data_IF_906972783121
#
_entry.id   IF_906972783121
#
_cell.length_a   1.000
_cell.length_b   1.000
_cell.length_c   1.000
_cell.angle_alpha   90.00
_cell.angle_beta   90.00
_cell.angle_gamma   90.00
#
_symmetry.space_group_name_H-M   'P 1'
#
loop_
_entity.id
_entity.type
_entity.pdbx_description
1 polymer ?
#
# COMPACT_ATOMS: atom_id res chain seq x y z
N UNK A 1 -3.31 24.93 12.50
CA UNK A 1 -4.45 25.11 10.99
C UNK A 1 -3.18 24.69 10.03
N UNK A 2 -3.35 23.20 9.54
CA UNK A 2 -2.34 23.07 8.75
C UNK A 2 -3.57 23.05 7.49
N UNK A 3 -3.40 23.71 6.04
CA UNK A 3 -4.07 23.91 5.01
C UNK A 3 -4.60 22.74 4.71
N UNK A 4 -5.21 22.06 3.45
CA UNK A 4 -5.64 20.84 2.76
C UNK A 4 -4.03 20.48 1.89
N UNK A 5 -3.13 19.69 3.21
CA UNK A 5 -2.04 19.34 2.56
C UNK A 5 -1.92 18.39 1.30
N UNK A 6 -2.78 18.00 1.56
CA UNK A 6 -3.25 16.45 0.68
C UNK A 6 -2.82 17.11 -0.96
N UNK A 7 -3.21 18.45 -0.96
CA UNK A 7 -3.16 19.24 -2.37
C UNK A 7 -2.21 19.15 -3.30
N UNK A 8 -0.74 19.48 -1.97
CA UNK A 8 0.58 19.64 -2.09
C UNK A 8 1.16 17.78 -2.26
N UNK A 9 0.49 17.12 -1.97
CA UNK A 9 1.11 15.54 -2.15
C UNK A 9 0.61 15.37 -3.58
N UNK A 10 2.13 15.28 -4.55
CA UNK A 10 2.61 14.50 -5.43
C UNK A 10 3.47 13.08 -5.41
N UNK A 11 2.19 12.12 -5.23
CA UNK A 11 3.45 10.91 -4.87
C UNK A 11 4.32 10.55 -5.90
N UNK A 12 4.30 11.41 -7.17
CA UNK A 12 5.15 10.99 -8.86
C UNK A 12 6.28 11.84 -8.40
N UNK A 13 6.06 13.08 -7.70
CA UNK A 13 7.55 14.17 -7.66
C UNK A 13 8.50 13.19 -7.45
N UNK A 14 9.57 13.69 -8.06
CA UNK A 14 11.20 13.12 -8.00
C UNK A 14 11.11 13.61 -6.28
N UNK A 15 11.69 12.49 -5.30
CA UNK A 15 12.04 12.63 -4.11
C UNK A 15 13.41 12.71 -3.93
N UNK A 16 14.00 13.10 -2.87
CA UNK A 16 15.68 12.95 -2.64
C UNK A 16 15.81 11.58 -2.29
N UNK A 17 17.56 10.73 -2.48
CA UNK A 17 17.78 10.16 -2.31
C UNK A 17 18.64 9.95 -0.67
N UNK A 18 18.69 11.00 0.08
CA UNK A 18 19.69 10.76 0.95
C UNK A 18 19.32 10.34 2.10
N UNK A 19 18.38 9.61 2.57
CA UNK A 19 18.11 8.22 3.31
C UNK A 19 18.23 6.76 3.06
N UNK A 20 18.69 7.01 1.47
CA UNK A 20 18.92 5.54 1.28
C UNK A 20 20.43 4.86 1.30
N UNK A 21 20.95 3.79 1.43
CA UNK A 21 22.48 3.55 1.87
C UNK A 21 23.39 4.21 0.83
N UNK A 22 24.22 5.02 1.32
CA UNK A 22 25.12 5.77 0.25
C UNK A 22 26.24 5.09 -0.42
N UNK A 23 26.51 3.88 -0.02
CA UNK A 23 26.92 2.81 -1.26
C UNK A 23 26.05 2.16 -2.52
N UNK A 24 24.95 2.19 -1.91
CA UNK A 24 23.94 2.11 -3.23
C UNK A 24 23.35 2.74 -4.16
N UNK A 25 23.41 4.12 -3.57
CA UNK A 25 23.33 5.61 -4.71
C UNK A 25 24.67 5.83 -5.44
N UNK A 26 26.17 5.66 -4.69
CA UNK A 26 27.15 6.13 -5.37
C UNK A 26 27.08 4.65 -6.56
N UNK A 27 26.62 3.55 -6.29
CA UNK A 27 27.08 2.11 -7.25
C UNK A 27 25.82 2.66 -8.37
N UNK A 28 24.88 3.25 -8.17
CA UNK A 28 23.78 3.64 -8.93
C UNK A 28 24.27 4.71 -10.05
N UNK A 29 24.97 5.76 -9.58
CA UNK A 29 25.42 6.44 -10.32
C UNK A 29 26.94 6.40 -10.89
N UNK A 30 27.36 5.15 -10.37
CA UNK A 30 28.73 4.56 -11.74
C UNK A 30 28.37 3.78 -12.55
N UNK A 31 26.66 3.30 -12.31
CA UNK A 31 26.05 1.87 -13.20
C UNK A 31 27.39 0.91 -13.00
N UNK A 32 27.64 0.56 -11.76
CA UNK A 32 28.21 -0.68 -10.88
C UNK A 32 27.42 -1.60 -10.67
N UNK A 33 26.43 -2.91 -11.76
CA UNK A 33 25.32 -3.22 -11.68
C UNK A 33 25.52 -4.34 -10.56
N UNK A 34 27.08 -4.83 -10.29
CA UNK A 34 27.30 -5.52 -9.39
C UNK A 34 27.54 -5.69 -7.86
N UNK A 35 27.62 -4.24 -7.62
CA UNK A 35 27.60 -3.73 -6.14
C UNK A 35 25.97 -2.80 -6.12
N UNK A 36 25.36 -2.70 -7.37
CA UNK A 36 24.00 -2.22 -7.36
C UNK A 36 22.94 -3.23 -6.56
N UNK A 37 23.02 -4.72 -7.47
CA UNK A 37 22.59 -5.85 -7.13
C UNK A 37 22.63 -6.19 -5.61
N UNK A 38 24.26 -6.46 -4.99
CA UNK A 38 24.41 -7.22 -3.44
C UNK A 38 24.03 -6.15 -2.76
N UNK A 39 24.18 -4.35 -3.29
CA UNK A 39 23.31 -3.57 -1.85
C UNK A 39 21.75 -3.68 -2.15
N UNK A 40 21.69 -4.19 -3.11
CA UNK A 40 19.69 -4.41 -3.33
C UNK A 40 19.11 -4.97 -2.48
N UNK A 41 19.69 -6.71 -2.68
CA UNK A 41 20.28 -7.51 -1.95
C UNK A 41 19.22 -7.54 -0.37
N UNK A 42 20.33 -6.46 0.05
CA UNK A 42 20.18 -5.93 2.05
C UNK A 42 19.03 -5.04 2.03
N UNK A 43 18.64 -3.93 1.27
CA UNK A 43 17.16 -2.94 1.44
C UNK A 43 15.75 -3.69 1.07
N UNK A 44 16.18 -4.62 0.01
CA UNK A 44 14.54 -4.99 -1.15
C UNK A 44 13.89 -5.87 0.04
N UNK A 45 12.86 -6.18 0.79
CA UNK A 45 12.30 -7.22 0.56
C UNK A 45 11.78 -8.52 -0.54
N UNK A 46 11.84 -7.56 -1.23
CA UNK A 46 11.31 -8.67 -2.97
C UNK A 46 9.80 -8.56 -3.02
N UNK A 47 8.97 -8.34 -1.87
CA UNK A 47 7.76 -8.17 -2.21
C UNK A 47 7.01 -7.11 -2.49
N UNK A 48 8.00 -5.96 -1.34
CA UNK A 48 6.96 -4.47 -1.29
C UNK A 48 8.11 -3.19 -2.13
N UNK A 49 7.76 -2.27 -2.25
CA UNK A 49 8.86 -1.42 -2.78
C UNK A 49 7.89 -0.41 -1.36
N UNK A 50 7.27 -0.46 -0.76
CA UNK A 50 6.84 0.10 0.57
C UNK A 50 7.60 -0.22 1.99
N UNK A 51 8.77 -0.08 1.59
CA UNK A 51 9.49 -0.51 2.92
C UNK A 51 10.25 0.52 3.83
N UNK A 52 11.15 0.79 4.76
CA UNK A 52 11.53 1.58 5.32
C UNK A 52 11.85 2.95 4.58
N UNK A 53 12.38 2.85 3.08
CA UNK A 53 12.91 3.76 2.38
C UNK A 53 11.90 4.14 1.40
N UNK A 54 10.51 3.54 1.30
CA UNK A 54 9.68 4.17 0.62
C UNK A 54 9.47 4.29 -0.69
N UNK A 55 9.22 5.53 -1.01
CA UNK A 55 9.03 5.94 -2.59
C UNK A 55 10.62 6.47 -2.99
N UNK A 56 11.94 7.17 -1.95
CA UNK A 56 13.10 6.59 -2.39
C UNK A 56 13.56 5.83 -3.25
N UNK A 57 13.35 4.77 -2.55
CA UNK A 57 13.95 3.34 -3.22
C UNK A 57 12.61 3.00 -4.00
N UNK A 58 11.67 2.64 -4.22
CA UNK A 58 10.87 3.18 -5.21
C UNK A 58 11.33 3.46 -6.65
N UNK A 59 11.70 4.50 -6.40
CA UNK A 59 12.47 5.72 -7.58
C UNK A 59 13.42 5.14 -8.31
N UNK A 60 14.36 4.44 -7.60
CA UNK A 60 15.37 4.18 -7.28
C UNK A 60 15.40 2.98 -8.18
N UNK A 61 14.58 1.91 -7.86
CA UNK A 61 14.02 1.06 -8.24
C UNK A 61 13.31 0.93 -10.50
N UNK A 62 12.53 1.98 -10.25
CA UNK A 62 12.30 2.48 -11.28
C UNK A 62 13.11 3.17 -12.76
N UNK A 63 14.75 2.80 -12.10
CA UNK A 63 15.92 3.56 -12.87
C UNK A 63 16.61 1.82 -13.22
N UNK A 64 16.22 1.28 -12.56
CA UNK A 64 16.99 0.28 -13.14
C UNK A 64 17.31 -0.60 -14.34
N UNK A 65 18.08 -0.96 -15.16
CA UNK A 65 17.69 -1.61 -16.31
C UNK A 65 17.23 -2.73 -16.52
N UNK A 66 16.71 -3.03 -17.70
CA UNK A 66 15.69 -4.12 -18.03
C UNK A 66 16.61 -4.94 -18.73
N UNK A 67 16.66 -6.10 -18.41
CA UNK A 67 17.41 -7.17 -19.09
C UNK A 67 18.68 -7.14 -18.69
N UNK A 68 19.11 -6.99 -17.43
CA UNK A 68 20.82 -7.09 -17.61
C UNK A 68 20.60 -8.00 -16.32
N UNK A 69 19.65 -7.97 -15.26
CA UNK A 69 19.96 -8.92 -14.10
C UNK A 69 18.31 -9.40 -13.84
N UNK A 70 18.13 -10.66 -13.68
CA UNK A 70 16.57 -10.94 -13.47
C UNK A 70 16.06 -10.30 -12.36
N UNK A 71 17.00 -9.95 -10.86
CA UNK A 71 16.69 -9.50 -9.74
C UNK A 71 16.12 -7.87 -10.22
N UNK A 72 16.81 -7.01 -11.09
CA UNK A 72 16.35 -5.67 -11.52
C UNK A 72 14.67 -5.82 -12.03
N UNK A 73 14.73 -6.81 -12.93
CA UNK A 73 13.79 -7.33 -13.71
C UNK A 73 12.54 -7.13 -12.53
N UNK A 74 12.81 -7.95 -11.63
CA UNK A 74 12.02 -8.47 -10.45
C UNK A 74 11.55 -7.24 -9.75
N UNK A 75 12.36 -6.66 -9.43
CA UNK A 75 12.25 -4.80 -8.73
C UNK A 75 11.55 -4.18 -9.45
N UNK A 76 12.28 -4.15 -10.51
CA UNK A 76 11.22 -2.76 -10.94
C UNK A 76 9.76 -3.14 -11.81
N UNK A 77 9.81 -4.60 -11.78
CA UNK A 77 7.94 -4.57 -12.08
C UNK A 77 7.32 -4.68 -10.95
N UNK A 78 8.15 -4.87 -9.63
CA UNK A 78 7.16 -4.51 -8.34
C UNK A 78 7.25 -2.86 -8.53
N UNK A 79 8.05 -2.32 -8.56
CA UNK A 79 7.73 -0.95 -8.38
C UNK A 79 7.11 -0.31 -9.63
N UNK A 80 6.90 -1.03 -10.85
CA UNK A 80 5.80 -0.60 -11.85
C UNK A 80 4.30 -0.68 -11.22
N UNK A 81 4.18 -1.96 -10.71
CA UNK A 81 2.62 -1.70 -10.30
C UNK A 81 2.64 -0.39 -9.20
N UNK A 82 3.47 -0.58 -7.88
CA UNK A 82 3.56 0.65 -7.29
C UNK A 82 3.04 1.55 -7.82
N UNK A 83 3.71 2.11 -8.59
CA UNK A 83 3.84 3.48 -9.31
C UNK A 83 2.73 3.38 -10.50
N UNK A 84 2.44 2.64 -10.59
CA UNK A 84 0.80 2.46 -11.95
C UNK A 84 1.64 2.78 -13.14
N UNK A 85 3.44 2.59 -13.51
CA UNK A 85 3.86 2.38 -14.91
C UNK A 85 3.72 0.94 -15.13
N UNK A 86 2.88 0.87 -16.45
CA UNK A 86 2.14 -0.61 -16.91
C UNK A 86 3.18 -0.67 -17.92
N UNK A 87 3.61 -0.08 -19.16
CA UNK A 87 4.66 0.16 -19.90
C UNK A 87 6.21 -0.67 -19.33
N UNK A 88 6.64 0.41 -18.25
CA UNK A 88 7.55 -0.48 -17.46
C UNK A 88 7.59 -1.71 -16.66
N UNK A 89 6.16 -1.98 -16.45
CA UNK A 89 6.07 -3.92 -15.92
C UNK A 89 6.01 -4.34 -16.94
N UNK A 90 6.01 -3.77 -18.06
CA UNK A 90 5.47 -5.28 -19.15
C UNK A 90 7.31 -5.12 -19.99
N UNK A 91 7.80 -4.21 -19.96
CA UNK A 91 9.09 -4.46 -20.65
C UNK A 91 9.67 -5.35 -19.31
N UNK A 92 9.57 -5.43 -17.60
CA UNK A 92 10.14 -5.97 -17.19
C UNK A 92 9.93 -7.13 -17.24
N UNK A 93 8.64 -7.95 -17.21
CA UNK A 93 8.35 -9.33 -17.28
C UNK A 93 8.21 -9.79 -18.35
N UNK A 94 8.91 -8.62 -19.55
CA UNK A 94 9.20 -9.56 -20.59
C UNK A 94 10.51 -10.58 -20.75
N UNK A 95 11.03 -10.53 -20.05
CA UNK A 95 12.59 -10.93 -19.76
C UNK A 95 12.23 -12.61 -18.95
N UNK A 96 11.35 -12.13 -17.56
CA UNK A 96 11.43 -13.01 -16.69
C UNK A 96 10.18 -14.37 -16.81
N UNK A 97 11.23 -15.32 -16.87
CA UNK A 97 10.09 -16.23 -17.47
C UNK A 97 9.46 -17.10 -15.80
N UNK A 98 10.34 -16.89 -14.41
CA UNK A 98 9.82 -17.31 -13.00
C UNK A 98 9.38 -16.12 -12.55
N UNK A 99 8.24 -16.06 -11.63
CA UNK A 99 7.82 -15.24 -10.85
C UNK A 99 7.05 -13.87 -11.72
N UNK A 100 6.74 -13.85 -13.11
CA UNK A 100 6.17 -12.83 -13.59
C UNK A 100 4.47 -12.74 -13.56
N UNK A 101 4.06 -14.20 -12.97
CA UNK A 101 2.32 -14.54 -12.71
C UNK A 101 1.94 -13.36 -11.66
N UNK A 102 3.23 -13.13 -10.80
CA UNK A 102 2.59 -12.43 -9.38
C UNK A 102 2.11 -11.08 -10.14
N UNK A 103 2.94 -10.44 -11.04
CA UNK A 103 3.01 -8.88 -11.01
C UNK A 103 1.96 -8.76 -12.18
N UNK A 104 2.00 -10.00 -13.30
CA UNK A 104 0.62 -10.15 -14.25
C UNK A 104 -0.88 -10.02 -13.67
N UNK A 105 -0.50 -10.76 -11.99
CA UNK A 105 -1.75 -11.20 -11.76
C UNK A 105 -2.10 -10.10 -10.69
N UNK A 106 -1.28 -8.76 -10.01
CA UNK A 106 -1.73 -7.93 -9.39
C UNK A 106 -2.39 -6.76 -10.61
N UNK A 107 -1.20 -6.85 -11.71
CA UNK A 107 -1.80 -5.82 -13.25
C UNK A 107 -3.46 -6.07 -12.79
N UNK A 108 -3.39 -7.58 -13.21
CA UNK A 108 -5.08 -7.86 -14.09
C UNK A 108 -6.11 -7.26 -13.00
N UNK A 109 -5.56 -7.57 -11.65
CA UNK A 109 -6.79 -7.28 -10.41
C UNK A 109 -6.65 -5.36 -10.69
N UNK A 110 -5.86 -4.47 -10.37
CA UNK A 110 -5.77 -3.78 -10.72
C UNK A 110 -6.37 -2.46 -12.08
N UNK A 111 -6.28 -3.40 -12.93
CA UNK A 111 -6.75 -2.83 -14.20
C UNK A 111 -8.59 -3.43 -14.15
N UNK A 112 -8.92 -4.63 -13.61
CA UNK A 112 -9.64 -5.19 -13.75
C UNK A 112 -10.91 -4.75 -13.61
N UNK A 113 -11.93 -5.42 -15.01
CA UNK A 113 -13.28 -4.07 -14.71
C UNK A 113 -14.25 -4.48 -13.48
N UNK A 114 -15.27 -3.52 -13.79
CA UNK A 114 -16.09 -2.46 -12.54
C UNK A 114 -16.91 -4.46 -11.89
N UNK A 115 -17.06 -5.21 -12.67
CA UNK A 115 -18.08 -6.69 -12.51
C UNK A 115 -16.91 -7.77 -11.82
N UNK A 116 -15.64 -7.42 -12.06
CA UNK A 116 -14.73 -8.62 -11.60
C UNK A 116 -14.88 -8.81 -9.80
N UNK A 117 -15.37 -9.41 -9.62
CA UNK A 117 -15.63 -10.18 -8.14
C UNK A 117 -15.20 -11.54 -7.62
N UNK A 118 -14.40 -12.58 -8.26
CA UNK A 118 -13.75 -13.66 -8.76
C UNK A 118 -11.88 -12.60 -8.28
N UNK A 119 -11.64 -13.71 -7.51
CA UNK A 119 -10.00 -13.90 -7.48
C UNK A 119 -9.74 -15.31 -8.89
N UNK A 120 -8.88 -14.36 -9.20
CA UNK A 120 -8.29 -15.21 -10.22
C UNK A 120 -7.70 -16.87 -10.55
N UNK A 121 -8.38 -17.87 -10.61
CA UNK A 121 -7.90 -19.38 -10.11
C UNK A 121 -6.61 -18.92 -11.07
N UNK A 122 -5.98 -19.76 -9.77
CA UNK A 122 -4.30 -20.01 -10.22
C UNK A 122 -3.61 -20.93 -9.49
N UNK A 123 -2.43 -21.35 -10.15
CA UNK A 123 -1.86 -22.74 -9.74
C UNK A 123 -0.93 -22.76 -8.14
N UNK A 124 -0.93 -21.79 -7.98
CA UNK A 124 -0.06 -22.02 -6.07
C UNK A 124 -1.17 -21.05 -5.13
N UNK A 125 -1.34 -21.99 -3.76
CA UNK A 125 -2.02 -21.27 -2.61
C UNK A 125 -1.29 -19.75 -2.18
N UNK A 126 0.20 -19.68 -2.51
CA UNK A 126 0.81 -17.82 -2.24
C UNK A 126 0.07 -16.96 -2.98
N UNK A 127 -0.12 -17.13 -4.84
CA UNK A 127 -0.96 -16.45 -5.47
C UNK A 127 -2.31 -16.54 -5.21
N UNK A 128 -2.82 -17.81 -4.89
CA UNK A 128 -4.18 -17.33 -4.12
C UNK A 128 -4.58 -16.39 -3.19
N UNK A 129 -3.64 -16.45 -2.25
CA UNK A 129 -3.38 -15.78 -0.55
C UNK A 129 -3.24 -14.47 -1.33
N UNK A 130 -2.08 -14.00 -2.07
CA UNK A 130 -1.80 -12.54 -2.67
C UNK A 130 -2.90 -11.92 -3.44
N UNK A 131 -3.34 -11.86 -3.67
CA UNK A 131 -4.49 -12.08 -5.44
C UNK A 131 -5.81 -11.71 -4.47
N UNK A 132 -6.28 -12.78 -3.50
CA UNK A 132 -7.27 -12.34 -2.52
C UNK A 132 -7.04 -11.17 -1.93
N UNK A 133 -5.99 -10.58 -1.11
CA UNK A 133 -6.01 -9.81 -0.42
C UNK A 133 -6.34 -8.39 -1.57
N UNK A 134 -5.64 -8.48 -2.53
CA UNK A 134 -5.86 -7.53 -3.58
C UNK A 134 -7.71 -7.32 -4.37
N UNK A 135 -7.88 -8.50 -4.19
CA UNK A 135 -9.49 -8.32 -4.81
C UNK A 135 -10.53 -8.38 -3.56
N UNK A 136 -10.39 -8.96 -2.27
CA UNK A 136 -10.59 -8.15 -1.04
C UNK A 136 -10.91 -6.80 -1.28
N UNK A 137 -10.39 -5.65 -1.51
CA UNK A 137 -9.80 -4.40 -1.13
C UNK A 137 -10.70 -3.74 -1.78
N UNK A 138 -10.47 -4.49 -3.87
CA UNK A 138 -10.71 -3.61 -4.79
C UNK A 138 -12.34 -4.12 -5.20
N UNK A 139 -13.00 -5.30 -4.29
CA UNK A 139 -14.27 -5.78 -4.54
C UNK A 139 -15.15 -4.97 -3.44
N UNK A 140 -14.05 -4.54 -1.85
CA UNK A 140 -15.38 -4.14 -1.27
C UNK A 140 -16.47 -4.66 -0.47
N UNK A 141 -16.47 -6.30 -1.14
CA UNK A 141 -17.53 -7.11 -0.89
C UNK A 141 -17.08 -8.23 0.85
N UNK A 142 -16.76 -7.45 1.64
CA UNK A 142 -16.37 -8.30 2.99
C UNK A 142 -17.14 -9.78 3.46
N UNK A 143 -18.43 -10.05 2.67
CA UNK A 143 -19.51 -11.22 3.30
C UNK A 143 -18.57 -12.46 2.40
N UNK A 144 -18.60 -11.64 0.93
CA UNK A 144 -17.97 -12.76 -0.14
C UNK A 144 -16.85 -13.39 0.45
N UNK A 145 -15.71 -12.77 0.96
CA UNK A 145 -14.24 -13.24 1.31
C UNK A 145 -13.61 -13.61 2.33
N UNK A 146 -14.93 -13.71 3.31
CA UNK A 146 -15.06 -13.88 4.96
C UNK A 146 -14.44 -15.21 5.26
N UNK A 147 -14.31 -16.03 4.01
CA UNK A 147 -13.62 -17.54 3.88
C UNK A 147 -12.14 -17.40 3.67
N UNK A 148 -11.67 -16.62 2.55
CA UNK A 148 -10.46 -16.04 2.87
C UNK A 148 -9.91 -15.70 3.54
N UNK A 149 -10.59 -14.19 4.14
CA UNK A 149 -9.94 -13.89 5.24
C UNK A 149 -9.81 -14.68 6.61
N UNK A 150 -10.74 -15.58 6.96
CA UNK A 150 -9.85 -17.12 7.51
C UNK A 150 -8.52 -17.58 7.35
N UNK A 151 -8.59 -18.11 5.98
CA UNK A 151 -7.96 -18.82 5.35
C UNK A 151 -6.25 -18.34 5.22
N UNK A 152 -6.56 -16.63 5.61
CA UNK A 152 -5.42 -16.12 5.53
C UNK A 152 -4.59 -15.81 6.98
N UNK A 153 -5.50 -15.94 8.25
CA UNK A 153 -4.96 -16.44 9.43
C UNK A 153 -4.49 -17.34 9.68
N UNK A 154 -4.43 -18.27 9.21
CA UNK A 154 -3.40 -19.50 8.95
C UNK A 154 -2.47 -19.66 8.13
N UNK A 155 -2.56 -19.07 7.20
CA UNK A 155 -1.57 -18.81 5.95
C UNK A 155 -0.24 -17.91 6.76
N UNK A 156 0.90 -18.89 6.38
CA UNK A 156 2.06 -18.88 6.74
C UNK A 156 3.40 -18.88 5.24
N UNK A 157 3.85 -18.54 4.32
CA UNK A 157 4.44 -19.08 3.29
C UNK A 157 5.76 -19.29 3.75
N UNK A 158 5.87 -19.80 4.72
CA UNK A 158 7.60 -20.38 5.77
C UNK A 158 8.42 -20.76 4.56
N UNK A 159 7.36 -21.84 3.86
CA UNK A 159 8.77 -22.50 2.96
C UNK A 159 9.33 -21.66 1.76
N UNK A 160 8.64 -19.87 1.18
CA UNK A 160 9.17 -19.24 0.63
C UNK A 160 9.75 -18.23 1.31
N UNK A 161 9.64 -17.96 2.22
CA UNK A 161 10.34 -17.45 3.13
C UNK A 161 11.75 -17.47 3.24
N UNK A 162 11.88 -19.05 4.01
CA UNK A 162 13.30 -19.99 4.17
C UNK A 162 13.81 -19.90 2.49
N UNK A 163 13.38 -20.32 1.78
CA UNK A 163 14.19 -20.23 0.54
C UNK A 163 14.59 -19.41 -0.08
N UNK A 164 14.29 -17.85 0.33
CA UNK A 164 14.83 -16.68 -0.09
C UNK A 164 16.43 -16.40 1.55
N UNK A 165 17.50 -16.48 0.28
CA UNK A 165 18.46 -16.37 0.64
C UNK A 165 18.82 -14.94 1.01
N UNK A 166 18.30 -13.89 0.31
CA UNK A 166 18.35 -13.32 0.09
C UNK A 166 18.11 -11.60 1.13
N UNK A 167 17.32 -12.58 1.80
CA UNK A 167 16.52 -11.66 2.69
C UNK A 167 16.26 -12.45 4.65
N UNK A 168 16.69 -11.79 5.50
CA UNK A 168 16.92 -12.61 6.96
C UNK A 168 15.32 -13.05 6.92
N UNK A 169 14.80 -14.47 7.06
CA UNK A 169 13.74 -14.71 7.34
C UNK A 169 12.70 -14.25 8.51
N UNK A 170 13.93 -14.19 9.79
CA UNK A 170 13.40 -13.03 10.93
C UNK A 170 12.81 -12.29 10.69
N UNK A 171 13.19 -10.95 9.79
CA UNK A 171 12.03 -10.13 9.09
C UNK A 171 10.58 -9.88 9.10
N UNK A 172 11.19 -10.87 7.81
CA UNK A 172 9.73 -11.67 7.38
C UNK A 172 8.51 -11.48 7.99
N UNK A 173 9.03 -12.76 9.56
CA UNK A 173 8.03 -13.27 10.37
C UNK A 173 7.53 -11.33 11.31
N UNK A 174 8.33 -10.65 11.54
CA UNK A 174 8.36 -9.54 12.24
C UNK A 174 6.93 -8.79 11.82
N UNK A 175 7.46 -8.06 10.42
CA UNK A 175 6.79 -7.79 9.61
C UNK A 175 5.48 -8.48 8.84
N UNK A 176 5.11 -9.68 8.90
CA UNK A 176 4.06 -10.34 8.87
C UNK A 176 3.04 -10.17 9.77
N UNK A 177 3.78 -10.65 11.06
CA UNK A 177 2.77 -10.50 12.44
C UNK A 177 2.13 -8.52 12.65
N UNK A 178 2.83 -7.73 11.99
CA UNK A 178 2.38 -6.32 12.14
C UNK A 178 1.56 -6.55 10.99
N UNK A 179 1.48 -6.78 9.88
CA UNK A 179 0.48 -6.85 8.59
C UNK A 179 -0.76 -7.77 9.09
N UNK A 180 -0.69 -8.63 9.85
CA UNK A 180 -1.98 -10.09 10.14
C UNK A 180 -2.46 -8.48 11.37
N UNK A 181 -1.80 -7.71 12.20
CA UNK A 181 -2.62 -7.25 12.83
C UNK A 181 -3.18 -6.07 12.90
N UNK A 182 -2.33 -5.41 11.87
CA UNK A 182 -3.27 -4.31 10.86
C UNK A 182 -4.17 -4.26 10.33
N UNK A 183 -4.15 -5.61 8.83
CA UNK A 183 -4.89 -5.73 8.26
C UNK A 183 -6.62 -6.93 9.28
N UNK A 184 -5.97 -7.33 10.40
CA UNK A 184 -7.44 -7.47 11.42
C UNK A 184 -7.90 -6.08 12.43
N UNK A 185 -7.06 -5.21 12.79
CA UNK A 185 -7.54 -3.95 12.71
C UNK A 185 -8.48 -3.50 12.01
N UNK A 186 -8.16 -3.26 10.77
CA UNK A 186 -9.39 -2.86 9.48
C UNK A 186 -10.47 -4.05 9.33
N UNK A 187 -10.03 -5.00 9.83
CA UNK A 187 -11.72 -5.65 9.43
C UNK A 187 -12.07 -6.04 10.23
N UNK A 188 -11.93 -5.59 11.83
CA UNK A 188 -12.86 -5.35 12.96
C UNK A 188 -13.30 -4.12 13.15
N UNK A 189 -12.51 -3.22 12.43
CA UNK A 189 -13.48 -1.58 12.56
C UNK A 189 -14.03 -1.64 10.99
N UNK A 190 -14.22 -2.42 9.89
CA UNK A 190 -15.35 -2.48 9.16
C UNK A 190 -16.44 -3.07 9.40
N UNK A 191 -16.15 -3.96 10.61
CA UNK A 191 -17.18 -4.85 11.51
C UNK A 191 -17.55 -4.30 13.12
N UNK A 192 -17.55 -3.12 13.34
CA UNK A 192 -17.75 -2.46 14.30
C UNK A 192 -17.72 -2.80 14.99
N UNK A 193 -16.61 -3.45 15.60
CA UNK A 193 -15.88 -4.07 16.74
C UNK A 193 -14.66 -3.16 17.23
N UNK A 194 -15.47 -2.04 17.52
CA UNK A 194 -14.03 -0.88 17.57
C UNK A 194 -12.95 -1.33 18.97
N UNK A 195 -13.81 -2.27 20.12
CA UNK A 195 -12.92 -2.59 21.23
C UNK A 195 -11.91 -3.29 20.90
N UNK A 196 -12.24 -4.23 19.85
CA UNK A 196 -11.61 -5.29 19.67
C UNK A 196 -10.07 -4.68 18.44
N UNK A 197 -10.91 -3.77 17.45
CA UNK A 197 -9.85 -2.81 16.62
C UNK A 197 -8.71 -2.35 17.60
N UNK A 198 -9.34 -1.40 18.85
CA UNK A 198 -8.26 -0.98 19.76
C UNK A 198 -7.20 -1.60 20.00
N UNK A 199 -7.38 -2.89 20.60
CA UNK A 199 -6.73 -4.15 21.18
C UNK A 199 -5.53 -4.33 20.46
N UNK A 200 -5.93 -4.73 18.93
CA UNK A 200 -5.12 -5.25 17.78
C UNK A 200 -3.74 -4.15 17.71
N UNK A 201 -4.65 -2.48 17.78
CA UNK A 201 -3.40 -1.45 17.18
C UNK A 201 -2.91 -1.12 18.08
N UNK A 202 -3.20 -1.21 19.20
CA UNK A 202 -2.43 -1.57 20.48
C UNK A 202 -0.96 -2.46 20.47
N UNK A 203 -1.25 -3.48 20.45
CA UNK A 203 -0.29 -4.26 20.17
C UNK A 203 0.52 -4.24 18.77
N UNK A 204 -0.40 -3.62 17.71
CA UNK A 204 0.81 -3.45 16.51
C UNK A 204 1.96 -2.04 16.82
N UNK A 205 1.45 -1.48 17.62
CA UNK A 205 2.44 -0.59 18.02
C UNK A 205 3.34 -1.29 18.91
N UNK A 206 3.59 -2.48 19.15
CA UNK A 206 4.83 -3.03 19.62
C UNK A 206 5.78 -4.14 18.28
N UNK A 207 5.24 -4.31 17.10
CA UNK A 207 5.46 -4.74 15.99
C UNK A 207 6.23 -4.71 15.12
N UNK A 208 6.80 -5.42 14.23
CA UNK A 208 7.66 -4.59 13.10
C UNK A 208 8.77 -4.15 13.60
N UNK A 209 9.61 -3.75 12.94
CA UNK A 209 10.94 -2.70 13.14
C UNK A 209 10.30 -1.51 13.04
N UNK A 210 11.01 -0.45 13.72
CA UNK A 210 10.61 1.05 13.92
C UNK A 210 10.11 1.60 13.31
N UNK A 211 10.71 1.49 11.93
CA UNK A 211 10.62 1.78 10.17
C UNK A 211 9.82 1.80 9.14
N UNK A 212 8.64 0.91 9.87
CA UNK A 212 8.17 -0.39 8.66
C UNK A 212 6.85 1.07 8.82
N UNK A 213 6.27 0.99 7.46
CA UNK A 213 5.04 2.19 7.70
C UNK A 213 3.99 1.95 8.30
N UNK A 214 3.43 0.76 8.28
CA UNK A 214 2.33 0.06 8.94
C UNK A 214 2.45 0.43 10.85
N UNK A 215 3.73 0.11 10.67
CA UNK A 215 4.09 0.65 12.27
C UNK A 215 4.03 2.26 12.88
N UNK A 216 4.25 3.21 11.38
CA UNK A 216 4.38 4.34 11.23
C UNK A 216 2.80 4.89 11.30
N UNK A 217 2.18 3.77 10.96
CA UNK A 217 0.43 4.26 10.63
C UNK A 217 -0.33 3.86 11.72
N UNK A 218 -0.13 2.87 12.42
CA UNK A 218 -1.15 2.67 13.68
C UNK A 218 -1.34 3.18 14.91
N UNK A 219 -0.59 4.26 15.27
CA UNK A 219 -0.57 5.25 15.68
C UNK A 219 -2.12 6.38 15.66
N UNK A 220 -2.09 6.70 13.76
CA UNK A 220 -2.73 7.67 13.60
C UNK A 220 -4.10 6.29 13.76
N UNK A 221 -4.37 5.45 13.37
CA UNK A 221 -5.23 4.48 13.40
C UNK A 221 -5.76 4.26 14.27
N UNK A 222 -5.33 4.01 15.77
CA UNK A 222 -5.44 3.79 16.85
C UNK A 222 -6.12 5.44 17.04
N UNK A 223 -5.88 6.79 17.03
CA UNK A 223 -6.81 8.02 17.10
C UNK A 223 -7.80 8.12 16.49
N UNK A 224 -7.70 7.33 15.31
CA UNK A 224 -9.18 7.76 14.63
C UNK A 224 -10.08 6.29 15.07
N UNK A 225 -9.79 5.49 15.45
CA UNK A 225 -10.69 4.28 16.63
C UNK A 225 -10.86 5.33 17.65
N UNK A 226 -10.11 6.11 18.48
CA UNK A 226 -10.89 6.07 19.53
C UNK A 226 -11.67 7.31 19.21
N UNK A 227 -11.70 8.09 18.61
CA UNK A 227 -12.28 9.15 17.35
C UNK A 227 -14.05 8.53 17.73
N UNK A 228 -14.09 7.37 17.26
CA UNK A 228 -14.99 6.62 16.13
C UNK A 228 -15.70 6.02 17.74
N UNK A 229 -14.92 5.39 18.53
CA UNK A 229 -15.62 5.27 20.20
C UNK A 229 -15.96 6.37 20.72
N UNK A 230 -16.11 7.58 20.76
CA UNK A 230 -16.80 8.83 21.12
C UNK A 230 -15.52 9.48 22.23
N UNK A 231 -14.34 9.47 21.80
CA UNK A 231 -12.99 10.07 22.28
C UNK A 231 -13.27 11.55 21.52
N UNK A 232 -13.21 12.91 21.77
CA UNK A 232 -13.02 14.22 21.49
C UNK A 232 -11.39 14.95 21.63
N UNK A 233 -10.28 13.98 21.92
CA UNK A 233 -9.41 14.41 20.56
C UNK A 233 -9.03 14.28 19.33
N UNK A 234 -8.80 15.70 18.85
CA UNK A 234 -8.46 15.12 17.33
C UNK A 234 -7.41 14.63 16.88
N UNK A 235 -7.42 13.79 16.07
CA UNK A 235 -6.53 13.09 15.24
C UNK A 235 -5.43 13.41 14.80
N UNK A 236 -3.97 13.47 15.11
CA UNK A 236 -3.36 14.42 14.61
C UNK A 236 -2.57 13.97 12.41
N UNK A 237 -3.48 12.80 12.19
CA UNK A 237 -3.23 12.73 10.63
C UNK A 237 -1.65 12.47 10.48
N UNK A 238 -0.54 12.23 11.31
CA UNK A 238 0.91 12.09 10.91
C UNK A 238 0.79 11.49 9.63
N UNK A 239 0.06 10.40 9.10
CA UNK A 239 0.20 9.74 7.85
C UNK A 239 0.17 10.62 6.70
N UNK A 240 -0.52 11.51 6.46
CA UNK A 240 -0.89 12.70 5.35
C UNK A 240 0.53 13.51 5.10
N UNK A 241 0.97 13.24 6.57
CA UNK A 241 2.83 14.65 6.48
C UNK A 241 3.78 13.68 5.85
N UNK A 242 3.63 12.13 6.56
CA UNK A 242 4.84 10.93 6.03
C UNK A 242 4.90 10.59 4.45
N UNK A 243 3.34 10.74 3.89
CA UNK A 243 3.43 10.50 2.70
C UNK A 243 4.07 11.88 1.67
N UNK A 244 4.44 12.73 2.21
CA UNK A 244 4.74 13.71 1.66
C UNK A 244 6.58 13.80 1.47
N UNK A 245 7.00 12.45 2.25
CA UNK A 245 8.41 12.66 2.75
C UNK A 245 8.98 11.33 1.53
N UNK A 246 10.34 11.36 1.54
CA UNK A 246 11.21 10.04 0.68
C UNK A 246 10.40 9.20 1.05
N UNK A 247 10.61 9.09 2.76
CA UNK A 247 10.18 7.68 3.08
C UNK A 247 8.64 7.20 2.85
N UNK A 248 7.80 8.22 2.49
CA UNK A 248 6.55 7.58 2.51
C UNK A 248 6.05 6.39 1.40
N UNK A 249 4.75 6.06 1.71
CA UNK A 249 4.58 5.04 0.88
C UNK A 249 4.30 5.37 -0.47
N UNK A 250 4.39 4.43 -1.04
CA UNK A 250 4.39 4.46 -2.77
C UNK A 250 2.57 4.80 -3.27
N UNK A 251 2.59 5.00 -4.37
CA UNK A 251 1.31 5.55 -4.77
C UNK A 251 0.33 4.46 -4.22
N UNK A 252 0.17 3.39 -4.78
CA UNK A 252 -0.71 2.15 -4.55
C UNK A 252 -0.86 2.00 -3.02
N UNK A 253 0.66 1.85 -2.33
CA UNK A 253 0.39 1.43 -0.60
C UNK A 253 -0.24 2.71 0.06
N UNK A 254 -0.07 3.82 -0.53
CA UNK A 254 -0.83 4.78 -0.43
C UNK A 254 -2.44 5.27 -0.41
N UNK A 255 -2.93 4.81 -1.50
CA UNK A 255 -4.30 4.91 -1.93
C UNK A 255 -4.49 3.30 -1.17
N UNK A 256 -4.12 2.38 -1.25
CA UNK A 256 -4.75 1.07 0.26
C UNK A 256 -5.28 1.70 1.26
N UNK A 257 -4.03 2.14 1.98
CA UNK A 257 -4.64 2.75 3.27
C UNK A 257 -5.19 4.37 3.47
N UNK A 258 -5.27 4.98 2.79
CA UNK A 258 -6.29 5.96 2.51
C UNK A 258 -8.18 5.30 2.57
N UNK A 259 -7.81 4.71 1.70
CA UNK A 259 -9.29 3.78 1.70
C UNK A 259 -9.50 2.84 2.69
N UNK A 260 -8.89 2.12 3.28
CA UNK A 260 -8.81 1.71 4.67
C UNK A 260 -9.48 2.03 5.55
N UNK A 261 -8.92 3.34 5.88
CA UNK A 261 -8.48 4.49 7.24
C UNK A 261 -10.29 5.17 6.87
N UNK A 262 -10.82 5.43 5.40
CA UNK A 262 -11.58 6.88 4.87
C UNK A 262 -12.98 6.35 5.76
N UNK A 263 -13.51 5.61 6.28
CA UNK A 263 -14.50 4.75 6.78
C UNK A 263 -14.50 5.56 8.04
N UNK A 264 -13.53 5.74 9.29
CA UNK A 264 -12.90 6.59 10.20
C UNK A 264 -12.88 8.03 9.98
N UNK A 265 -11.39 8.62 8.75
CA UNK A 265 -11.79 9.76 8.52
C UNK A 265 -12.88 10.17 8.04
N UNK A 266 -14.07 9.99 7.79
CA UNK A 266 -15.48 10.56 7.43
C UNK A 266 -15.57 11.16 8.92
N UNK A 267 -15.11 10.78 10.41
CA UNK A 267 -16.10 10.88 11.22
C UNK A 267 -15.35 12.42 11.99
N UNK A 268 -13.79 12.81 11.42
CA UNK A 268 -13.23 13.45 11.09
C UNK A 268 -13.68 15.14 11.01
N UNK A 269 -13.49 16.23 11.75
CA UNK A 269 -14.25 17.59 11.82
C UNK A 269 -13.65 18.13 10.56
N UNK A 270 -14.02 19.12 9.45
CA UNK A 270 -13.20 19.48 8.97
C UNK A 270 -12.75 19.00 7.10
N UNK A 271 -11.64 19.69 7.08
CA UNK A 271 -11.68 19.05 5.33
C UNK A 271 -11.13 17.92 4.80
N UNK A 272 -10.67 17.59 5.81
CA UNK A 272 -8.86 15.86 6.05
C UNK A 272 -10.09 15.08 5.22
N UNK A 273 -11.29 14.66 5.37
CA UNK A 273 -11.94 13.99 4.84
C UNK A 273 -12.28 13.97 3.52
N UNK A 274 -12.48 15.35 2.94
CA UNK A 274 -12.48 15.75 1.45
C UNK A 274 -11.00 15.70 0.85
N UNK A 275 -9.90 16.08 1.72
CA UNK A 275 -8.72 16.18 1.04
C UNK A 275 -8.40 15.12 0.91
N UNK A 276 -8.45 13.92 1.57
CA UNK A 276 -8.14 12.67 1.75
C UNK A 276 -8.59 11.59 0.47
N UNK A 277 -9.91 11.89 0.41
CA UNK A 277 -10.83 11.41 -0.98
C UNK A 277 -10.25 12.04 -2.07
N UNK A 278 -9.68 13.41 -2.04
CA UNK A 278 -9.38 13.68 -3.61
C UNK A 278 -7.99 13.15 -3.67
N UNK A 279 -7.42 12.92 -2.50
CA UNK A 279 -6.17 12.57 -2.95
C UNK A 279 -5.93 10.68 -3.35
N UNK A 280 -6.75 10.18 -2.78
CA UNK A 280 -7.29 8.77 -3.01
C UNK A 280 -7.55 8.90 -4.63
N UNK A 281 -8.43 9.49 -5.36
CA UNK A 281 -9.29 9.39 -6.23
C UNK A 281 -8.13 10.00 -7.34
N UNK A 282 -7.00 10.62 -7.27
CA UNK A 282 -6.06 11.21 -8.09
C UNK A 282 -5.11 10.24 -8.11
N UNK A 283 -4.93 9.42 -6.76
CA UNK A 283 -3.77 8.16 -7.09
C UNK A 283 -4.78 7.25 -7.92
N UNK A 284 -6.20 6.66 -7.92
CA UNK A 284 -6.65 6.11 -8.24
C UNK A 284 -6.86 6.03 -10.19
N UNK A 285 -7.22 7.35 -10.23
CA UNK A 285 -7.20 7.60 -11.83
C UNK A 285 -5.81 7.87 -12.51
N UNK A 286 -4.66 8.23 -11.98
CA UNK A 286 -3.31 7.93 -12.51
C UNK A 286 -2.59 6.32 -12.37
N UNK A 287 -2.99 5.87 -11.41
CA UNK A 287 -3.01 3.94 -11.32
C UNK A 287 -3.92 3.62 -12.38
N UNK A 288 -4.71 4.55 -13.03
CA UNK A 288 -5.60 4.07 -13.95
C UNK A 288 -6.52 2.78 -13.85
N UNK A 289 -6.53 2.40 -12.08
CA UNK A 289 -7.77 1.15 -11.88
C UNK A 289 -9.52 1.59 -11.83
N UNK A 290 -10.34 1.20 -12.58
CA UNK A 290 -11.70 1.73 -12.79
C UNK A 290 -12.53 0.84 -11.33
N UNK A 291 -12.30 0.28 -10.55
CA UNK A 291 -12.49 -0.23 -9.63
C UNK A 291 -12.00 0.58 -8.44
N UNK A 292 -10.79 1.10 -8.76
CA UNK A 292 -10.13 2.43 -7.77
C UNK A 292 -11.24 3.25 -7.49
N UNK A 293 -10.74 4.17 -9.08
CA UNK A 293 -11.31 5.26 -8.92
C UNK A 293 -12.96 5.40 -8.43
N UNK A 294 -13.92 4.30 -8.77
CA UNK A 294 -15.36 4.45 -8.19
C UNK A 294 -15.36 4.21 -6.73
N UNK A 295 -14.47 3.41 -6.20
CA UNK A 295 -14.52 3.68 -4.85
C UNK A 295 -14.00 4.79 -4.09
N UNK A 296 -13.08 5.44 -4.70
CA UNK A 296 -12.87 7.11 -4.37
C UNK A 296 -13.58 7.94 -4.67
N UNK A 297 -14.22 7.88 -6.07
CA UNK A 297 -15.25 8.69 -6.41
C UNK A 297 -16.46 8.93 -5.21
N UNK A 298 -16.98 7.41 -4.74
CA UNK A 298 -18.09 7.32 -4.18
C UNK A 298 -17.70 8.22 -2.26
N UNK A 299 -16.75 8.48 -2.32
CA UNK A 299 -15.85 8.30 -1.15
C UNK A 299 -15.94 10.14 -1.16
N UNK A 300 -15.48 10.93 -2.17
CA UNK A 300 -15.50 11.88 -2.45
C UNK A 300 -16.80 12.53 -2.88
N UNK A 301 -17.90 12.21 -3.26
CA UNK A 301 -18.72 12.74 -3.29
C UNK A 301 -19.86 12.39 -1.77
N UNK A 302 -19.39 11.47 -0.94
CA UNK A 302 -19.90 11.71 0.40
C UNK A 302 -19.53 13.19 0.91
N UNK A 303 -18.32 13.17 0.97
CA UNK A 303 -16.81 14.41 1.47
C UNK A 303 -18.12 15.35 1.15
N UNK A 304 -17.98 15.78 0.05
CA UNK A 304 -18.74 17.38 -1.08
C UNK A 304 -20.15 17.25 -0.25
N UNK A 305 -20.61 16.28 -0.29
CA UNK A 305 -22.26 16.41 0.41
C UNK A 305 -22.09 16.52 1.56
N UNK A 306 -21.55 16.12 2.52
CA UNK A 306 -21.26 16.62 4.38
C UNK A 306 -21.02 17.63 4.44
N UNK A 307 -20.29 18.64 3.64
CA UNK A 307 -19.64 19.70 3.89
C UNK A 307 -20.42 20.77 2.94
N UNK A 308 -21.16 20.75 2.05
CA UNK A 308 -22.22 21.25 1.52
C UNK A 308 -23.65 20.41 1.35
N UNK A 309 -24.53 20.18 3.15
CA UNK A 309 -25.68 19.86 2.95
C UNK A 309 -27.05 20.85 2.36
N UNK A 310 -27.27 20.03 1.29
CA UNK A 310 -28.29 20.74 0.36
C UNK A 310 -28.20 20.74 -1.33
N UNK A 311 -26.85 21.21 -1.31
CA UNK A 311 -26.67 21.46 -3.18
C UNK A 311 -26.35 19.60 -3.79
N UNK A 312 -27.27 19.51 -4.87
CA UNK A 312 -27.32 18.64 -5.88
C UNK A 312 -25.64 18.24 -6.35
N UNK A 313 -25.21 16.69 -6.71
CA UNK A 313 -24.18 16.53 -7.11
C UNK A 313 -23.67 17.45 -8.33
N UNK A 314 -24.68 17.52 -9.37
CA UNK A 314 -24.12 18.11 -10.04
C UNK A 314 -24.02 19.80 -10.11
N UNK A 315 -23.88 20.38 -9.51
CA UNK A 315 -23.77 21.82 -9.16
C UNK A 315 -22.64 22.45 -8.48
N UNK A 316 -21.54 21.06 -8.05
CA UNK A 316 -20.00 21.19 -7.95
C UNK A 316 -19.15 20.86 -8.98
#
# INVERSE_FOLDING_TARGET
MLGPITDQIDLWAPVSRDGLPSALVDAMERRDWSSVRSELEMVMDGMTTDGTYGRALLQLAMELPVGIDSVFDSYKAAASIDHGDWDGLRRSVAGVSAGSEQFLGMRDILLGPLDQIEVPDRPTRQYAMLFGGYEYEFSQLARRFRNWARDMLSFQATDLVWARADVPAGRHFRQRRLQDEMMLAIAEVHAGHLPTAMALLLEANHLGDETEPLRLIAPDFEDLVALAMGDDRQPSMRYLVELAKPSGLSPLGAWQMLVHLMPLVSLMPGEIFLSSASLAERIAARLGSPRGQLITQAWRAMAEYLEHPGLAPREL
#
